data_IF_276843010087
#
_entry.id   IF_276843010087
#
_cell.length_a   1.000
_cell.length_b   1.000
_cell.length_c   1.000
_cell.angle_alpha   90.00
_cell.angle_beta   90.00
_cell.angle_gamma   90.00
#
_symmetry.space_group_name_H-M   'P 1'
#
loop_
_entity.id
_entity.type
_entity.pdbx_description
1 polymer ?
#
# COMPACT_ATOMS: atom_id res chain seq x y z
N UNK A 1 -20.05 17.54 7.49
CA UNK A 1 -19.73 16.09 6.70
C UNK A 1 -18.57 17.26 6.08
N UNK A 2 -18.76 17.57 4.93
CA UNK A 2 -17.70 18.24 4.37
C UNK A 2 -16.43 18.17 4.61
N UNK A 3 -15.92 18.58 5.98
CA UNK A 3 -14.69 19.11 5.98
C UNK A 3 -13.90 17.44 6.24
N UNK A 4 -14.92 16.31 6.54
CA UNK A 4 -14.07 15.42 6.62
C UNK A 4 -13.97 14.56 5.20
N UNK A 5 -14.70 14.57 4.23
CA UNK A 5 -14.50 14.09 2.85
C UNK A 5 -13.53 15.03 1.99
N UNK A 6 -13.19 16.02 2.20
CA UNK A 6 -12.38 17.34 1.92
C UNK A 6 -10.68 16.68 2.15
N UNK A 7 -11.12 16.47 3.64
CA UNK A 7 -9.52 15.76 4.00
C UNK A 7 -9.11 13.93 3.43
N UNK A 8 -10.15 13.49 3.30
CA UNK A 8 -9.87 12.16 2.52
C UNK A 8 -10.16 11.97 1.18
N UNK A 9 -10.04 13.09 0.55
CA UNK A 9 -9.89 13.43 -1.10
C UNK A 9 -8.36 14.04 -0.89
N UNK A 10 -7.96 14.80 -0.50
CA UNK A 10 -6.77 15.43 -0.24
C UNK A 10 -5.37 14.21 0.18
N UNK A 11 -6.09 13.15 1.07
CA UNK A 11 -5.41 11.92 1.26
C UNK A 11 -5.09 11.31 0.15
N UNK A 12 -6.05 11.14 -0.68
CA UNK A 12 -6.20 9.97 -1.44
C UNK A 12 -5.36 10.62 -2.59
N UNK A 13 -5.36 11.92 -3.06
CA UNK A 13 -4.93 12.60 -3.80
C UNK A 13 -3.22 12.87 -3.49
N UNK A 14 -2.58 13.13 -2.54
CA UNK A 14 -1.36 13.15 -1.99
C UNK A 14 -0.84 11.66 -2.26
N UNK A 15 -1.30 10.92 -2.05
CA UNK A 15 -1.02 9.48 -2.44
C UNK A 15 -0.92 8.95 -3.65
N UNK A 16 -2.15 8.83 -4.45
CA UNK A 16 -1.88 9.66 -5.75
C UNK A 16 -0.79 9.63 -6.09
N UNK A 17 -1.01 11.36 -6.51
CA UNK A 17 0.36 12.09 -6.90
C UNK A 17 1.45 11.63 -6.48
N UNK A 18 1.86 11.43 -5.50
CA UNK A 18 2.97 10.36 -4.77
C UNK A 18 3.08 9.56 -5.28
N UNK A 19 2.89 8.71 -5.86
CA UNK A 19 3.18 7.65 -6.67
C UNK A 19 3.13 7.74 -8.01
N UNK A 20 2.32 8.79 -8.63
CA UNK A 20 2.84 8.83 -9.77
C UNK A 20 3.92 9.75 -9.98
N UNK A 21 4.19 10.42 -9.32
CA UNK A 21 5.35 11.85 -9.27
C UNK A 21 6.80 10.54 -9.26
N UNK A 22 6.73 9.80 -8.12
CA UNK A 22 7.63 8.78 -8.04
C UNK A 22 8.09 7.84 -9.30
N UNK A 23 6.82 7.38 -9.81
CA UNK A 23 6.61 7.02 -10.77
C UNK A 23 7.63 7.46 -12.18
N UNK A 24 7.25 8.60 -12.46
CA UNK A 24 7.48 9.58 -13.77
C UNK A 24 9.75 9.70 -13.00
N UNK A 25 9.81 9.75 -12.04
CA UNK A 25 11.28 9.79 -11.62
C UNK A 25 11.68 8.68 -12.13
N UNK A 26 11.29 7.82 -11.53
CA UNK A 26 11.81 5.94 -11.79
C UNK A 26 12.09 6.08 -13.54
N UNK A 27 11.45 6.62 -14.34
CA UNK A 27 11.36 6.64 -15.70
C UNK A 27 12.57 7.69 -16.01
N UNK A 28 12.87 8.38 -15.27
CA UNK A 28 13.94 9.76 -15.71
C UNK A 28 15.29 9.01 -15.59
N UNK A 29 15.47 7.99 -14.47
CA UNK A 29 16.69 7.95 -13.72
C UNK A 29 16.98 6.31 -14.13
N UNK A 30 16.31 5.67 -14.87
CA UNK A 30 16.41 4.28 -15.84
C UNK A 30 17.43 4.95 -16.97
N UNK A 31 19.09 4.20 -17.12
CA UNK A 31 19.35 4.12 -17.76
C UNK A 31 19.06 3.20 -19.14
N UNK A 32 18.65 1.80 -18.87
CA UNK A 32 18.02 0.84 -19.50
C UNK A 32 16.47 0.80 -19.21
N UNK A 33 15.72 -0.11 -20.04
CA UNK A 33 14.24 0.06 -19.61
C UNK A 33 14.81 -1.82 -19.17
N UNK A 34 15.09 -2.53 -19.45
CA UNK A 34 15.07 -4.10 -19.15
C UNK A 34 16.45 -4.74 -18.87
N UNK A 35 16.44 -4.85 -17.46
CA UNK A 35 17.06 -5.75 -16.93
C UNK A 35 16.55 -6.92 -17.05
N UNK A 36 17.46 -8.35 -17.27
CA UNK A 36 16.22 -9.64 -17.27
C UNK A 36 17.68 -9.89 -16.46
N UNK A 37 16.79 -10.98 -15.59
CA UNK A 37 17.89 -12.28 -15.04
C UNK A 37 17.35 -13.00 -14.70
N UNK A 38 17.76 -14.23 -14.85
CA UNK A 38 17.39 -15.78 -15.01
C UNK A 38 16.67 -16.21 -13.34
N UNK A 39 17.05 -15.55 -12.59
CA UNK A 39 16.20 -15.92 -11.12
C UNK A 39 14.82 -15.35 -10.92
N UNK A 40 14.67 -14.04 -11.34
CA UNK A 40 13.65 -13.09 -10.82
C UNK A 40 12.94 -11.95 -12.08
N UNK A 41 13.23 -12.64 -13.53
CA UNK A 41 12.76 -11.56 -14.56
C UNK A 41 13.15 -10.47 -14.77
N UNK A 42 12.05 -9.40 -15.14
CA UNK A 42 12.34 -8.17 -15.54
C UNK A 42 12.41 -6.94 -13.94
N UNK A 43 13.84 -6.51 -14.10
CA UNK A 43 13.64 -5.43 -13.08
C UNK A 43 14.86 -4.13 -13.18
N UNK A 44 15.12 -3.14 -12.30
CA UNK A 44 15.55 -2.18 -12.81
C UNK A 44 17.04 -2.63 -12.93
N UNK A 45 17.44 -1.95 -14.39
CA UNK A 45 18.74 -1.79 -14.88
C UNK A 45 19.45 -0.50 -13.43
N UNK A 46 20.75 -0.61 -13.17
CA UNK A 46 21.29 0.24 -12.49
C UNK A 46 22.88 0.41 -13.12
N UNK A 47 22.84 1.42 -13.32
CA UNK A 47 24.65 1.40 -14.37
C UNK A 47 25.62 2.24 -13.04
N UNK A 48 26.78 1.78 -13.47
CA UNK A 48 27.46 1.96 -12.42
C UNK A 48 28.12 3.31 -12.19
N UNK A 49 27.64 4.64 -12.73
CA UNK A 49 27.59 6.15 -12.21
C UNK A 49 26.26 6.11 -12.25
N UNK A 50 25.28 5.68 -11.78
CA UNK A 50 23.77 6.28 -11.67
C UNK A 50 23.04 5.86 -10.72
N UNK A 51 24.09 4.96 -9.21
CA UNK A 51 23.40 4.55 -8.32
C UNK A 51 23.01 5.82 -7.33
N UNK A 52 24.14 6.88 -7.57
CA UNK A 52 23.68 7.42 -6.33
C UNK A 52 21.88 8.33 -6.20
N UNK A 53 22.00 8.87 -7.87
CA UNK A 53 20.82 9.70 -8.44
C UNK A 53 19.41 8.51 -8.02
N UNK A 54 19.54 7.33 -8.12
CA UNK A 54 18.95 6.39 -7.63
C UNK A 54 18.63 6.43 -6.32
N UNK A 55 19.61 6.19 -5.60
CA UNK A 55 19.48 6.26 -4.33
C UNK A 55 18.55 7.67 -3.81
N UNK A 56 19.25 8.76 -3.91
CA UNK A 56 18.55 10.03 -4.38
C UNK A 56 16.72 10.06 -4.09
N UNK A 57 16.65 9.95 -5.37
CA UNK A 57 15.12 9.72 -6.08
C UNK A 57 14.56 8.73 -5.30
N UNK A 58 14.71 7.41 -5.66
CA UNK A 58 13.91 6.21 -5.19
C UNK A 58 13.98 6.00 -3.44
N UNK A 59 15.24 5.24 -3.23
CA UNK A 59 15.55 4.97 -2.13
C UNK A 59 15.27 5.95 -1.07
N UNK A 60 15.61 6.88 -1.00
CA UNK A 60 15.54 8.32 0.00
C UNK A 60 14.18 8.38 0.82
N UNK A 61 13.51 8.40 -0.57
CA UNK A 61 12.17 9.16 0.37
C UNK A 61 11.06 8.09 0.99
N UNK A 62 11.29 6.58 0.72
CA UNK A 62 10.58 5.70 1.89
C UNK A 62 11.06 6.39 3.54
N UNK A 63 12.24 6.23 3.58
CA UNK A 63 12.63 6.47 4.81
C UNK A 63 12.39 7.69 5.20
N UNK A 64 12.52 8.53 4.59
CA UNK A 64 11.98 10.23 5.00
C UNK A 64 10.60 9.74 5.53
N UNK A 65 9.61 9.20 4.52
CA UNK A 65 8.69 9.15 5.07
C UNK A 65 8.11 8.05 6.54
N UNK A 66 9.08 7.18 6.17
CA UNK A 66 8.96 6.19 7.51
C UNK A 66 9.36 6.47 9.24
N UNK A 67 10.64 7.95 8.92
CA UNK A 67 11.09 8.74 10.03
C UNK A 67 9.65 9.87 10.40
N UNK A 68 9.34 10.55 9.10
CA UNK A 68 8.18 10.91 9.84
C UNK A 68 6.71 10.50 10.29
N UNK A 69 6.30 9.54 9.72
CA UNK A 69 5.71 8.29 10.18
C UNK A 69 6.06 7.94 11.52
N UNK A 70 7.33 7.47 12.03
CA UNK A 70 7.33 7.28 13.35
C UNK A 70 7.54 8.21 13.97
N UNK A 71 7.64 9.38 14.16
CA UNK A 71 7.50 10.68 14.93
C UNK A 71 6.01 10.56 14.87
N UNK A 72 5.35 10.51 13.87
CA UNK A 72 3.59 10.87 14.42
C UNK A 72 2.91 9.99 15.03
N UNK A 73 3.43 8.44 14.64
CA UNK A 73 2.77 7.00 15.57
C UNK A 73 3.23 7.66 16.91
N UNK A 74 4.51 7.69 17.68
CA UNK A 74 5.05 7.95 18.73
C UNK A 74 3.79 9.21 19.43
N UNK A 75 4.07 10.32 18.75
CA UNK A 75 2.97 11.36 19.08
C UNK A 75 1.50 10.67 19.39
N UNK A 76 1.07 9.99 18.36
CA UNK A 76 -0.34 9.47 18.60
C UNK A 76 -0.40 8.84 19.64
N UNK A 77 0.66 7.49 19.90
CA UNK A 77 0.45 6.59 20.98
C UNK A 77 0.41 7.34 22.45
N UNK A 78 1.44 8.44 22.71
CA UNK A 78 1.60 9.21 24.13
C UNK A 78 0.05 9.91 23.98
N UNK A 79 -0.22 10.56 23.00
CA UNK A 79 -1.43 11.50 23.13
C UNK A 79 -2.70 10.43 23.62
N UNK A 80 -3.16 8.86 22.78
CA UNK A 80 -4.08 8.28 23.16
C UNK A 80 -3.71 7.59 24.99
N UNK A 81 -2.17 7.39 25.25
CA UNK A 81 -2.01 7.17 26.55
C UNK A 81 -2.40 7.73 27.52
N UNK A 82 -2.32 9.30 27.46
CA UNK A 82 -2.95 10.09 28.25
C UNK A 82 -4.42 10.97 28.36
N UNK A 83 -4.60 10.45 26.99
CA UNK A 83 -6.13 10.42 26.82
C UNK A 83 -7.16 9.29 28.19
N UNK A 84 -6.51 8.01 27.95
CA UNK A 84 -6.91 6.93 28.78
C UNK A 84 -6.69 7.42 30.24
N UNK A 85 -5.42 7.45 30.56
CA UNK A 85 -5.13 8.35 32.02
C UNK A 85 -6.61 9.15 32.39
N UNK A 86 -6.73 10.21 31.51
CA UNK A 86 -7.99 11.36 32.06
C UNK A 86 -9.11 10.66 32.36
N UNK A 87 -9.35 9.59 31.22
CA UNK A 87 -10.90 9.07 31.89
C UNK A 87 -11.01 8.21 32.36
N UNK A 88 -9.76 7.54 32.49
CA UNK A 88 -9.76 6.85 33.90
C UNK A 88 -9.65 7.11 35.57
N UNK A 89 -9.50 8.14 35.72
CA UNK A 89 -9.94 9.00 36.62
C UNK A 89 -11.16 9.61 36.79
N UNK A 90 -11.74 10.09 35.86
CA UNK A 90 -13.18 10.30 35.62
C UNK A 90 -14.31 9.59 35.90
N UNK A 91 -13.89 8.01 35.05
CA UNK A 91 -14.74 6.94 35.11
C UNK A 91 -14.50 5.44 35.41
N UNK A 92 -14.37 5.54 36.47
CA UNK A 92 -13.56 4.15 37.20
C UNK A 92 -14.63 2.87 36.57
N UNK A 93 -15.38 3.07 36.93
CA UNK A 93 -16.70 2.35 37.10
C UNK A 93 -17.19 1.56 35.65
N UNK A 94 -17.32 2.62 34.17
CA UNK A 94 -18.04 2.63 33.14
C UNK A 94 -17.31 3.38 31.98
N UNK A 95 -16.74 2.21 31.64
CA UNK A 95 -15.42 2.31 29.75
C UNK A 95 -15.63 1.13 29.44
N UNK A 96 -16.64 0.84 28.90
CA UNK A 96 -16.72 -0.82 27.83
C UNK A 96 -16.30 -0.04 26.23
N UNK A 97 -16.81 1.05 26.08
CA UNK A 97 -16.62 1.36 24.77
C UNK A 97 -15.13 2.35 24.47
N UNK A 98 -14.61 1.25 23.70
CA UNK A 98 -13.00 1.75 22.67
C UNK A 98 -12.19 1.48 23.20
N UNK A 99 -12.21 0.41 24.17
CA UNK A 99 -11.04 -0.35 24.54
C UNK A 99 -9.89 -0.93 23.68
N UNK A 100 -10.94 -1.88 22.67
CA UNK A 100 -10.54 -2.74 21.40
C UNK A 100 -9.61 -1.34 19.87
N UNK A 101 -10.45 -0.89 19.87
CA UNK A 101 -10.08 -0.02 19.06
C UNK A 101 -8.59 0.89 19.09
N UNK A 102 -8.47 1.06 20.59
CA UNK A 102 -7.33 1.74 21.38
C UNK A 102 -6.30 0.77 20.89
N UNK A 103 -6.95 -0.87 21.63
CA UNK A 103 -5.37 -1.38 21.66
C UNK A 103 -5.35 -1.96 20.34
N UNK A 104 -5.67 -1.62 19.02
CA UNK A 104 -5.52 -2.01 17.42
C UNK A 104 -4.43 -0.90 17.43
N UNK A 105 -5.27 0.33 17.34
CA UNK A 105 -4.05 1.51 17.13
C UNK A 105 -2.90 1.01 17.57
N UNK A 106 -3.05 1.10 19.21
CA UNK A 106 -1.18 0.84 19.47
C UNK A 106 -0.59 -0.14 19.43
N UNK A 107 -1.33 -1.09 18.93
CA UNK A 107 -0.83 -2.67 18.19
C UNK A 107 0.12 -2.44 17.08
N UNK A 108 -1.12 -1.68 15.37
CA UNK A 108 -0.22 -1.40 14.71
C UNK A 108 1.12 -0.55 14.80
N UNK A 109 0.58 0.54 16.12
CA UNK A 109 1.80 1.42 15.90
C UNK A 109 3.07 0.59 16.50
N UNK A 110 3.14 0.16 17.55
CA UNK A 110 3.91 -0.56 17.80
C UNK A 110 4.93 -2.20 16.98
N UNK A 111 3.51 -2.52 15.97
CA UNK A 111 4.36 -3.66 15.28
C UNK A 111 5.09 -2.83 14.13
N UNK A 112 4.58 -1.19 13.55
CA UNK A 112 5.21 -0.63 12.67
C UNK A 112 6.61 -0.33 13.11
N UNK A 113 6.65 0.38 14.61
CA UNK A 113 7.86 0.38 14.85
C UNK A 113 9.17 -0.46 15.17
N UNK A 114 8.71 -1.65 15.36
CA UNK A 114 9.84 -2.73 15.28
C UNK A 114 9.75 -3.21 14.71
N UNK A 115 8.83 -3.41 13.49
CA UNK A 115 9.08 -4.08 12.33
C UNK A 115 9.21 -3.55 10.75
N UNK A 116 8.57 -2.51 10.81
CA UNK A 116 8.59 -1.70 9.35
C UNK A 116 9.86 -0.49 9.12
N UNK A 117 9.89 0.05 10.28
CA UNK A 117 10.93 0.66 10.44
C UNK A 117 12.50 0.35 10.48
N UNK A 118 12.90 -0.67 11.30
CA UNK A 118 14.05 -1.44 11.30
C UNK A 118 14.18 -2.39 9.68
N UNK A 119 12.97 -3.08 8.74
CA UNK A 119 12.77 -3.59 7.65
C UNK A 119 13.36 -2.33 6.61
N UNK A 120 12.64 -1.35 6.56
CA UNK A 120 12.96 0.01 5.92
C UNK A 120 14.48 0.45 5.64
N UNK A 121 14.88 0.56 6.82
CA UNK A 121 16.56 0.90 7.30
C UNK A 121 17.35 -0.50 6.56
N UNK A 122 16.89 -1.26 7.24
CA UNK A 122 17.84 -2.51 6.44
C UNK A 122 17.82 -2.76 5.00
N UNK A 123 16.56 -2.69 4.33
CA UNK A 123 17.03 -2.41 2.82
C UNK A 123 17.56 -1.51 2.30
N UNK A 124 17.65 -0.45 2.82
CA UNK A 124 18.26 0.73 2.27
C UNK A 124 20.19 0.69 2.54
N UNK A 125 20.56 -0.21 3.38
CA UNK A 125 21.62 -0.86 3.64
C UNK A 125 22.10 -1.50 2.55
N UNK A 126 21.37 -2.63 2.21
CA UNK A 126 21.41 -3.85 1.55
C UNK A 126 21.45 -3.05 0.28
N UNK A 127 20.59 -2.58 -0.35
CA UNK A 127 20.64 -1.46 -1.75
C UNK A 127 22.19 -0.81 -1.81
N UNK A 128 22.13 0.06 -0.75
CA UNK A 128 23.69 0.75 -0.98
C UNK A 128 24.68 -0.22 -0.81
N UNK A 129 25.06 -1.51 -0.26
CA UNK A 129 26.34 -2.31 -0.39
C UNK A 129 26.02 -2.94 -1.52
N UNK A 130 24.90 -3.52 -1.66
CA UNK A 130 25.02 -4.24 -3.08
C UNK A 130 25.23 -3.77 -4.12
N UNK A 131 25.13 -2.02 -4.33
CA UNK A 131 25.54 -1.03 -5.48
C UNK A 131 27.16 -0.51 -5.23
N UNK A 132 27.20 -0.67 -4.05
CA UNK A 132 29.02 -0.33 -3.82
C UNK A 132 29.81 -1.66 -4.17
N UNK A 133 29.57 -3.08 -4.13
CA UNK A 133 30.05 -4.28 -4.65
C UNK A 133 30.28 -4.38 -5.94
N UNK A 134 31.25 -3.78 -6.41
CA UNK A 134 31.07 -3.58 -8.17
C UNK A 134 31.73 -2.60 -8.67
N UNK A 135 31.98 -1.55 -7.91
CA UNK A 135 32.04 -0.38 -8.91
C UNK A 135 33.36 0.49 -8.54
N UNK A 136 33.75 0.92 -9.58
CA UNK A 136 35.43 1.34 -9.83
C UNK A 136 34.98 3.17 -10.14
N UNK A 137 34.29 2.94 -10.78
CA UNK A 137 33.63 4.67 -11.51
C UNK A 137 33.14 5.77 -10.51
N UNK A 138 33.79 6.75 -10.74
CA UNK A 138 33.49 8.10 -10.18
C UNK A 138 32.30 8.43 -10.64
N UNK A 139 31.56 9.18 -9.61
CA UNK A 139 30.54 9.63 -9.72
C UNK A 139 30.22 10.75 -10.72
N UNK A 140 29.36 10.62 -12.26
CA UNK A 140 29.23 11.70 -12.76
C UNK A 140 27.91 11.96 -12.81
N UNK A 141 27.49 13.54 -12.39
CA UNK A 141 26.54 13.70 -12.69
C UNK A 141 25.59 13.49 -14.64
N UNK A 142 26.79 14.10 -15.31
CA UNK A 142 26.99 13.72 -16.87
C UNK A 142 27.38 13.09 -17.58
N UNK A 143 27.53 12.01 -16.61
CA UNK A 143 27.72 10.73 -17.36
C UNK A 143 26.83 10.67 -18.82
N UNK A 144 27.42 10.33 -19.93
CA UNK A 144 26.90 9.84 -21.15
C UNK A 144 25.94 8.50 -20.99
N UNK A 145 25.09 8.45 -20.80
CA UNK A 145 25.01 7.05 -21.41
C UNK A 145 25.48 6.34 -22.74
N UNK A 146 25.75 5.72 -22.87
CA UNK A 146 27.17 5.19 -23.69
C UNK A 146 26.39 3.75 -24.49
N UNK A 147 25.39 3.49 -24.30
CA UNK A 147 24.38 2.04 -24.70
C UNK A 147 23.10 2.58 -25.66
N UNK A 148 23.07 1.47 -26.18
CA UNK A 148 21.48 1.67 -26.55
C UNK A 148 20.03 1.08 -25.49
N UNK A 149 19.32 2.18 -25.47
CA UNK A 149 18.06 2.22 -24.94
C UNK A 149 17.57 0.55 -24.50
N UNK A 150 17.09 0.06 -25.81
CA UNK A 150 16.82 -1.00 -26.07
C UNK A 150 17.97 -2.29 -25.20
N UNK A 151 18.56 -2.12 -25.48
CA UNK A 151 19.47 -2.84 -25.36
C UNK A 151 19.33 -3.53 -23.42
N UNK A 152 19.24 -5.09 -23.90
CA UNK A 152 18.59 -5.75 -22.71
C UNK A 152 19.98 -6.59 -22.45
N UNK A 153 20.26 -6.25 -21.16
CA UNK A 153 21.29 -7.09 -20.62
C UNK A 153 20.68 -8.25 -19.94
N UNK A 154 21.30 -9.82 -19.75
CA UNK A 154 20.97 -10.67 -19.25
C UNK A 154 22.04 -11.26 -18.24
N UNK A 155 21.69 -11.46 -16.97
CA UNK A 155 22.63 -11.46 -16.15
C UNK A 155 21.80 -12.84 -15.13
N UNK A 156 22.84 -14.00 -15.48
CA UNK A 156 22.92 -14.92 -15.29
C UNK A 156 23.41 -15.71 -13.96
N UNK A 157 24.02 -14.30 -13.22
CA UNK A 157 25.04 -15.05 -11.89
C UNK A 157 23.87 -14.50 -10.67
N UNK A 158 23.30 -15.80 -10.60
CA UNK A 158 22.64 -16.51 -9.32
C UNK A 158 23.37 -16.35 -8.19
N UNK A 159 24.28 -15.22 -7.45
CA UNK A 159 24.59 -15.06 -6.28
C UNK A 159 23.87 -15.18 -4.99
N UNK A 160 23.94 -16.27 -4.39
CA UNK A 160 22.68 -16.71 -3.11
C UNK A 160 22.37 -15.37 -2.23
N UNK A 161 23.50 -13.94 -2.22
CA UNK A 161 22.76 -13.48 -1.15
C UNK A 161 21.64 -12.28 -1.89
N UNK A 162 22.37 -12.09 -3.26
CA UNK A 162 21.10 -10.97 -4.07
C UNK A 162 19.75 -11.35 -4.24
N UNK A 163 19.63 -12.74 -4.31
CA UNK A 163 18.04 -14.04 -4.02
C UNK A 163 18.09 -13.82 -2.84
N UNK A 164 18.12 -13.55 -1.89
CA UNK A 164 17.46 -14.16 -0.34
C UNK A 164 17.11 -12.76 -0.19
N UNK A 165 17.72 -11.44 -0.63
CA UNK A 165 17.32 -9.85 -0.90
C UNK A 165 15.70 -9.78 -1.46
N UNK A 166 15.75 -10.17 -2.73
CA UNK A 166 14.33 -9.82 -3.24
C UNK A 166 13.24 -10.57 -2.98
N UNK A 167 13.45 -12.03 -2.59
CA UNK A 167 12.59 -12.87 -1.59
C UNK A 167 11.93 -11.83 -0.29
N UNK A 168 12.72 -11.31 0.76
CA UNK A 168 12.26 -10.47 1.38
C UNK A 168 11.60 -9.28 1.26
N UNK A 169 12.04 -9.16 0.20
CA UNK A 169 11.37 -7.71 -0.51
C UNK A 169 9.34 -8.17 -0.77
N UNK A 170 9.66 -9.34 -1.31
CA UNK A 170 8.31 -9.75 -1.64
C UNK A 170 7.37 -9.72 -0.75
N UNK A 171 8.02 -10.58 0.13
CA UNK A 171 7.70 -11.49 1.21
C UNK A 171 7.34 -9.96 2.33
N UNK A 172 8.19 -9.02 2.35
CA UNK A 172 7.52 -7.99 3.11
C UNK A 172 5.94 -7.37 2.73
N UNK A 173 5.99 -6.97 1.24
CA UNK A 173 4.74 -6.43 0.66
C UNK A 173 3.32 -7.24 0.99
N UNK A 174 3.43 -8.52 0.54
CA UNK A 174 2.23 -9.61 1.63
C UNK A 174 2.57 -9.30 2.48
N UNK A 175 3.32 -9.56 3.92
CA UNK A 175 2.84 -9.33 5.00
C UNK A 175 2.63 -8.11 5.75
N UNK A 176 3.04 -6.83 5.22
CA UNK A 176 2.22 -5.44 5.79
C UNK A 176 0.65 -5.36 4.98
N UNK A 177 0.24 -6.24 3.88
CA UNK A 177 -0.76 -6.29 3.54
C UNK A 177 -1.67 -6.94 4.93
N UNK A 178 -1.47 -8.38 5.07
CA UNK A 178 -1.83 -8.62 5.50
C UNK A 178 -2.32 -8.46 7.26
N UNK A 179 -1.16 -7.36 7.47
CA UNK A 179 -1.00 -7.00 9.29
C UNK A 179 -1.93 -5.85 8.97
N UNK A 180 -1.85 -4.89 7.84
CA UNK A 180 -2.74 -3.70 7.29
C UNK A 180 -4.54 -4.43 7.77
N UNK A 181 -4.86 -4.97 6.86
CA UNK A 181 -6.22 -5.92 7.30
C UNK A 181 -6.20 -6.36 8.40
N UNK A 182 -5.39 -7.12 8.95
CA UNK A 182 -5.79 -7.71 10.69
C UNK A 182 -6.15 -6.60 11.41
N UNK A 183 -5.25 -5.30 11.28
CA UNK A 183 -5.90 -4.39 12.45
C UNK A 183 -6.65 -3.36 11.89
N UNK A 184 -7.27 -3.14 10.58
CA UNK A 184 -7.80 -1.98 9.97
C UNK A 184 -9.32 -2.49 9.38
N UNK A 185 -9.51 -3.83 8.87
CA UNK A 185 -10.12 -4.67 8.31
C UNK A 185 -11.32 -5.01 8.94
N UNK A 186 -10.82 -4.95 10.56
CA UNK A 186 -11.88 -5.40 11.81
C UNK A 186 -12.57 -4.12 12.41
N UNK A 187 -12.26 -3.06 11.98
CA UNK A 187 -12.94 -2.08 12.32
C UNK A 187 -14.38 -1.76 12.72
N UNK A 188 -14.99 -1.18 13.47
CA UNK A 188 -16.63 -1.02 13.26
C UNK A 188 -17.24 -0.49 12.36
N UNK A 189 -16.27 0.92 12.04
CA UNK A 189 -16.43 1.45 10.47
C UNK A 189 -16.30 0.93 9.27
N UNK A 190 -15.20 -0.25 9.18
CA UNK A 190 -15.27 -0.66 8.06
C UNK A 190 -16.02 -2.06 8.11
N UNK A 191 -16.77 -2.72 9.17
CA UNK A 191 -17.87 -3.45 9.45
C UNK A 191 -19.34 -2.78 9.02
N UNK A 192 -19.30 -1.55 9.36
CA UNK A 192 -20.59 -0.59 9.00
C UNK A 192 -20.80 -0.33 7.33
N UNK A 193 -19.61 -0.22 6.62
CA UNK A 193 -19.39 0.18 5.69
C UNK A 193 -19.57 -1.18 4.74
N UNK A 194 -19.27 -2.37 4.98
CA UNK A 194 -19.46 -3.66 4.80
C UNK A 194 -20.79 -3.94 4.98
N UNK A 195 -21.68 -3.84 5.78
CA UNK A 195 -22.89 -3.88 6.15
C UNK A 195 -23.78 -3.11 5.42
N UNK A 196 -23.31 -1.97 5.01
CA UNK A 196 -24.08 -0.76 4.29
C UNK A 196 -23.36 -1.15 2.85
N UNK A 197 -22.71 -1.59 2.25
CA UNK A 197 -22.66 -2.46 0.59
C UNK A 197 -23.38 -3.26 0.44
N UNK A 198 -23.28 -4.32 1.24
CA UNK A 198 -24.13 -5.42 1.29
C UNK A 198 -25.58 -5.16 1.24
N UNK A 199 -26.39 -4.41 2.67
CA UNK A 199 -27.57 -3.91 1.92
C UNK A 199 -27.83 -2.96 0.69
N UNK A 200 -26.90 -2.69 0.05
CA UNK A 200 -27.37 -1.94 -1.06
C UNK A 200 -27.63 -2.68 -2.49
N UNK A 201 -26.56 -3.91 -2.19
CA UNK A 201 -26.19 -4.73 -3.34
C UNK A 201 -27.84 -5.83 -3.56
N UNK A 202 -27.93 -5.81 -2.06
CA UNK A 202 -29.21 -6.99 -2.34
C UNK A 202 -30.74 -6.06 -1.91
N UNK A 203 -30.55 -4.10 -1.88
CA UNK A 203 -31.83 -3.92 -2.58
C UNK A 203 -31.77 -3.59 -4.12
N UNK A 204 -30.55 -3.71 -4.37
CA UNK A 204 -30.38 -3.51 -6.50
C UNK A 204 -31.03 -4.99 -6.90
N UNK A 205 -30.24 -5.92 -6.61
CA UNK A 205 -30.32 -7.22 -6.37
C UNK A 205 -32.08 -7.63 -6.38
N UNK A 206 -32.91 -7.38 -5.10
CA UNK A 206 -34.19 -7.72 -4.89
C UNK A 206 -35.54 -6.87 -5.90
N UNK A 207 -34.80 -5.22 -6.14
CA UNK A 207 -35.28 -4.55 -6.91
C UNK A 207 -35.57 -4.98 -8.42
N UNK A 208 -34.39 -6.44 -8.65
CA UNK A 208 -34.13 -6.52 -10.37
C UNK A 208 -35.40 -8.46 -10.53
N UNK A 209 -34.68 -8.90 -9.21
CA UNK A 209 -35.96 -10.15 -8.98
C UNK A 209 -37.34 -9.40 -8.92
N UNK A 210 -37.49 -8.48 -8.29
CA UNK A 210 -39.07 -8.10 -8.54
C UNK A 210 -39.66 -8.09 -9.52
N UNK A 211 -38.73 -6.26 -10.68
CA UNK A 211 -39.21 -6.31 -11.59
C UNK A 211 -39.45 -7.77 -12.81
N UNK A 212 -38.14 -8.80 -12.41
CA UNK A 212 -38.79 -10.41 -13.53
C UNK A 212 -40.02 -10.83 -13.10
N UNK A 213 -40.19 -10.70 -11.39
CA UNK A 213 -41.98 -11.40 -11.03
C UNK A 213 -42.99 -10.49 -11.49
N UNK A 214 -42.95 -9.24 -11.83
CA UNK A 214 -44.01 -8.53 -12.39
C UNK A 214 -44.41 -8.85 -14.41
N UNK A 215 -43.19 -8.84 -14.25
CA UNK A 215 -43.33 -9.03 -15.72
C UNK A 215 -43.56 -10.44 -16.34
N UNK A 216 -43.08 -11.54 -15.45
CA UNK A 216 -43.55 -12.72 -15.43
C UNK A 216 -45.31 -12.97 -15.19
N UNK A 217 -45.94 -12.45 -14.21
CA UNK A 217 -47.21 -12.00 -13.90
C UNK A 217 -48.04 -11.76 -14.36
N UNK A 218 -47.48 -10.24 -15.28
CA UNK A 218 -47.92 -9.71 -16.93
C UNK A 218 -48.14 -10.67 -17.79
N UNK A 219 -47.46 -12.11 -18.06
CA UNK A 219 -47.26 -12.55 -19.57
C UNK A 219 -48.18 -13.54 -19.10
N UNK A 220 -48.67 -13.98 -18.04
CA UNK A 220 -49.59 -15.55 -17.56
C UNK A 220 -51.08 -14.55 -17.23
N UNK A 221 -51.25 -13.52 -17.59
CA UNK A 221 -52.21 -12.99 -16.96
C UNK A 221 -53.31 -13.91 -18.31
N UNK A 222 -54.44 -14.44 -18.19
CA UNK A 222 -55.51 -14.78 -18.44
C UNK A 222 -56.13 -14.19 -19.59
N UNK A 223 -56.30 -13.06 -19.35
CA UNK A 223 -56.96 -12.11 -20.37
C UNK A 223 -56.62 -12.39 -21.85
N UNK A 224 -55.76 -12.57 -22.66
CA UNK A 224 -55.01 -13.45 -23.64
C UNK A 224 -55.48 -14.49 -24.35
N UNK A 225 -55.69 -14.97 -23.51
CA UNK A 225 -56.54 -16.40 -24.25
C UNK A 225 -57.79 -16.92 -23.81
N UNK A 226 -58.97 -15.58 -23.86
CA UNK A 226 -60.53 -15.60 -23.85
C UNK A 226 -60.91 -14.77 -25.03
N UNK A 227 -61.14 -15.77 -25.89
CA UNK A 227 -62.70 -15.98 -26.51
C UNK A 227 -62.92 -15.73 -28.66
N UNK A 228 -62.84 -16.91 -28.58
CA UNK A 228 -62.70 -17.48 -30.10
C UNK A 228 -63.17 -18.79 -29.72
N UNK A 229 -64.78 -19.03 -29.72
CA UNK A 229 -66.15 -19.73 -30.01
C UNK A 229 -67.11 -19.86 -29.12
#
# INVERSE_FOLDING_TARGET
MEQKRMKSILQLLVCILGSVVLGILTMLVRPRWYDISADWGCGMSLDNGTWVKAFLLMQMWPVLIGLLATYYCVRIMVTMIRAKLHLNQLFPYESPHSSAAFHRLTGFCIIFLLVMVPATIYNTVLFVTGSIEGQTSTWNFNAPYNGSYWDVNVTTDGTASHSAQLLFLDMERAISGIIWFAFFATCSEAKRLYRSVFRHDYSILWLKLKASRDTEKATWSPELFGDGR
#
